data_IF_592737551699
#
_entry.id   IF_592737551699
#
_cell.length_a   1.000
_cell.length_b   1.000
_cell.length_c   1.000
_cell.angle_alpha   90.00
_cell.angle_beta   90.00
_cell.angle_gamma   90.00
#
_symmetry.space_group_name_H-M   'P 1'
#
loop_
_entity.id
_entity.type
_entity.pdbx_description
1 polymer ?
#
# COMPACT_ATOMS: atom_id res chain seq x y z
N UNK A 1 -21.80 20.38 -20.92
CA UNK A 1 -21.24 20.56 -19.52
C UNK A 1 -20.34 19.00 -19.68
N UNK A 2 -18.93 20.01 -19.81
CA UNK A 2 -17.78 18.64 -19.99
C UNK A 2 -17.66 18.34 -18.41
N UNK A 3 -17.98 17.27 -18.12
CA UNK A 3 -17.54 16.23 -16.83
C UNK A 3 -15.87 16.29 -17.12
N UNK A 4 -15.05 17.32 -16.14
CA UNK A 4 -13.74 17.04 -16.12
C UNK A 4 -13.86 15.51 -15.73
N UNK A 5 -13.34 14.62 -16.39
CA UNK A 5 -12.88 13.06 -15.88
C UNK A 5 -11.65 13.57 -15.03
N UNK A 6 -11.71 13.19 -13.86
CA UNK A 6 -10.37 13.07 -12.57
C UNK A 6 -9.61 12.28 -12.90
N UNK A 7 -8.72 12.42 -13.59
CA UNK A 7 -7.49 11.39 -13.15
C UNK A 7 -7.16 10.84 -12.03
N UNK A 8 -6.51 9.71 -12.04
CA UNK A 8 -6.38 8.96 -11.23
C UNK A 8 -5.61 9.67 -10.04
N UNK A 9 -4.28 11.06 -10.30
CA UNK A 9 -3.90 11.61 -9.54
C UNK A 9 -4.30 11.89 -8.32
N UNK A 10 -5.41 12.54 -8.41
CA UNK A 10 -6.62 13.17 -7.51
C UNK A 10 -6.94 12.26 -6.07
N UNK A 11 -6.51 11.44 -6.27
CA UNK A 11 -6.65 9.64 -5.11
C UNK A 11 -5.65 9.66 -4.48
N UNK A 12 -4.66 10.47 -5.20
CA UNK A 12 -3.25 10.04 -4.48
C UNK A 12 -2.90 10.26 -3.56
N UNK A 13 -2.29 9.90 -2.63
CA UNK A 13 -1.91 9.92 -1.36
C UNK A 13 -0.30 9.63 -0.96
N UNK A 14 0.62 10.52 -0.45
CA UNK A 14 2.18 10.35 0.21
C UNK A 14 2.09 9.03 0.79
N UNK A 15 2.06 7.82 0.58
CA UNK A 15 2.50 7.14 1.30
C UNK A 15 4.47 7.01 1.81
N UNK A 16 4.74 6.53 3.30
CA UNK A 16 6.07 6.36 3.72
C UNK A 16 6.62 5.21 2.57
N UNK A 17 7.63 4.65 2.30
CA UNK A 17 8.31 4.09 1.93
C UNK A 17 9.22 3.06 3.23
N UNK A 18 9.72 2.09 2.87
CA UNK A 18 10.42 1.34 3.70
C UNK A 18 11.49 0.11 2.94
N UNK A 19 12.63 0.05 2.93
CA UNK A 19 13.11 -1.00 2.39
C UNK A 19 13.42 -2.15 2.45
N UNK A 20 13.11 -3.20 1.80
CA UNK A 20 12.77 -4.57 2.06
C UNK A 20 13.69 -5.51 2.69
N UNK A 21 14.81 -4.72 3.30
CA UNK A 21 15.73 -6.05 4.27
C UNK A 21 15.60 -4.88 5.34
N UNK A 22 14.71 -4.37 6.25
CA UNK A 22 13.97 -3.73 7.13
C UNK A 22 13.27 -4.95 7.87
N UNK A 23 13.53 -4.99 8.94
CA UNK A 23 12.24 -5.83 9.80
C UNK A 23 10.94 -5.29 10.21
N UNK A 24 9.80 -6.02 10.38
CA UNK A 24 8.65 -5.66 10.80
C UNK A 24 8.68 -4.92 11.49
N UNK A 25 9.92 -5.16 12.57
CA UNK A 25 9.75 -3.70 14.00
C UNK A 25 10.06 -2.52 13.63
N UNK A 26 10.95 -2.10 12.38
CA UNK A 26 11.22 -1.16 12.33
C UNK A 26 9.56 -0.40 11.67
N UNK A 27 9.54 -1.45 10.49
CA UNK A 27 7.94 -1.17 9.67
C UNK A 27 6.82 -0.56 10.38
N UNK A 28 6.79 -0.90 11.66
CA UNK A 28 5.82 -1.35 12.65
C UNK A 28 5.88 0.15 13.25
N UNK A 29 7.19 0.80 13.79
CA UNK A 29 7.68 1.87 14.32
C UNK A 29 7.86 2.79 13.59
N UNK A 30 7.68 2.88 12.16
CA UNK A 30 7.77 3.99 11.49
C UNK A 30 6.62 4.56 10.77
N UNK A 31 5.40 3.07 10.70
CA UNK A 31 4.26 3.05 10.75
C UNK A 31 3.57 3.52 11.69
N UNK A 32 3.68 3.88 13.15
CA UNK A 32 3.03 3.58 14.51
C UNK A 32 3.71 5.19 14.72
N UNK A 33 5.02 5.69 14.67
CA UNK A 33 5.33 6.67 15.55
C UNK A 33 5.53 7.95 15.13
N UNK A 34 6.15 7.12 13.32
CA UNK A 34 6.83 8.73 12.17
C UNK A 34 5.54 9.00 11.01
N UNK A 35 4.24 8.27 11.13
CA UNK A 35 3.81 8.35 9.93
C UNK A 35 2.38 7.70 10.46
N UNK A 36 1.86 8.57 11.53
CA UNK A 36 0.49 7.94 12.24
C UNK A 36 -0.52 7.98 11.36
N UNK A 37 -0.69 8.98 10.33
CA UNK A 37 -1.83 8.95 9.07
C UNK A 37 -1.59 8.64 8.31
N UNK A 38 -0.75 7.77 7.89
CA UNK A 38 -0.87 6.61 6.93
C UNK A 38 -1.06 5.34 7.39
N UNK A 39 -1.95 4.78 6.39
CA UNK A 39 -2.45 3.48 6.02
C UNK A 39 -1.55 2.33 6.00
N UNK A 40 -0.57 2.73 5.44
CA UNK A 40 0.08 1.80 4.72
C UNK A 40 1.64 2.05 4.10
N UNK A 41 2.48 1.45 4.07
CA UNK A 41 3.64 1.81 3.89
C UNK A 41 4.01 1.48 2.26
N UNK A 42 5.06 1.58 1.50
CA UNK A 42 5.35 0.86 0.16
C UNK A 42 7.10 0.29 0.45
N UNK A 43 6.68 -1.55 0.26
CA UNK A 43 8.01 -1.88 0.55
C UNK A 43 9.11 -1.47 -1.17
N UNK A 44 9.92 -1.13 -0.69
CA UNK A 44 10.98 -1.01 -2.14
C UNK A 44 12.21 -1.87 -2.07
N UNK A 45 12.17 -2.71 -3.03
CA UNK A 45 13.66 -3.62 -3.23
C UNK A 45 14.64 -2.89 -3.07
N UNK A 46 15.88 -3.60 -3.11
CA UNK A 46 17.18 -2.81 -3.49
C UNK A 46 17.64 -2.12 -4.44
N UNK A 47 16.83 -1.67 -5.75
CA UNK A 47 16.89 -1.05 -6.97
C UNK A 47 15.75 0.23 -6.83
N UNK A 48 15.39 0.53 -5.32
CA UNK A 48 13.97 1.34 -5.24
C UNK A 48 12.76 1.04 -6.48
N UNK A 49 12.41 -0.23 -6.59
CA UNK A 49 11.53 -0.95 -7.41
C UNK A 49 10.65 -1.07 -6.17
N UNK A 50 9.18 -0.80 -6.25
CA UNK A 50 8.19 -1.30 -5.23
C UNK A 50 8.08 -2.79 -5.37
N UNK A 51 8.38 -3.29 -3.98
CA UNK A 51 8.27 -4.97 -4.20
C UNK A 51 6.80 -5.37 -3.35
N UNK A 52 6.66 -4.60 -2.75
CA UNK A 52 5.58 -4.86 -1.50
C UNK A 52 4.73 -3.55 -1.25
N UNK A 53 3.60 -3.44 -0.48
CA UNK A 53 2.93 -2.91 0.44
C UNK A 53 2.80 -3.60 1.70
N UNK A 54 3.01 -2.89 2.77
CA UNK A 54 2.43 -3.11 3.93
C UNK A 54 1.50 -2.07 4.95
N UNK A 55 0.28 -3.12 5.33
CA UNK A 55 -1.05 -2.63 5.92
C UNK A 55 -0.84 -2.29 7.08
N UNK A 56 -1.18 -0.94 7.82
CA UNK A 56 -0.97 -0.39 9.30
C UNK A 56 -1.95 -1.29 9.61
N UNK A 57 -3.30 -2.11 9.51
CA UNK A 57 -4.20 -2.84 10.19
C UNK A 57 -3.24 -3.93 10.55
N UNK A 58 -2.58 -4.90 9.75
CA UNK A 58 -2.33 -6.27 9.60
C UNK A 58 -0.79 -6.47 10.86
N UNK A 59 -0.17 -5.21 10.49
CA UNK A 59 0.52 -5.09 11.75
C UNK A 59 0.39 -4.64 12.93
N UNK A 60 -1.39 -4.11 13.18
CA UNK A 60 -1.71 -4.20 14.62
C UNK A 60 -2.16 -5.34 14.98
N UNK A 61 -2.49 -6.00 13.93
CA UNK A 61 -3.42 -7.38 14.29
C UNK A 61 -1.89 -8.79 14.69
N UNK A 62 -0.80 -8.55 13.92
CA UNK A 62 0.20 -8.99 14.56
C UNK A 62 0.88 -8.74 16.41
N UNK A 63 0.48 -7.56 16.61
CA UNK A 63 0.98 -7.24 17.75
C UNK A 63 -0.06 -7.95 18.99
N UNK A 64 -0.86 -8.42 18.51
CA UNK A 64 -1.83 -9.02 19.51
C UNK A 64 -1.61 -10.93 19.88
N UNK A 65 -0.92 -11.20 18.43
CA UNK A 65 -0.77 -12.56 19.04
C UNK A 65 1.01 -12.81 18.90
N UNK A 66 1.30 -13.30 20.37
CA UNK A 66 2.84 -13.38 20.67
C UNK A 66 3.71 -14.07 19.81
N UNK A 67 3.10 -15.25 18.84
CA UNK A 67 4.05 -15.46 17.93
C UNK A 67 4.37 -14.61 16.53
N UNK A 68 2.96 -13.86 16.45
CA UNK A 68 3.10 -12.41 15.13
C UNK A 68 4.23 -11.83 15.86
N UNK A 69 3.90 -11.38 17.45
CA UNK A 69 4.84 -10.35 17.38
C UNK A 69 6.11 -10.67 17.26
N UNK A 70 6.62 -11.70 17.84
CA UNK A 70 8.41 -12.50 17.96
C UNK A 70 8.64 -12.43 16.58
N UNK A 71 8.25 -13.06 15.38
CA UNK A 71 8.17 -12.98 14.30
C UNK A 71 8.24 -11.81 13.38
N UNK A 72 7.60 -10.68 13.96
CA UNK A 72 7.36 -9.27 13.67
C UNK A 72 8.81 -8.56 13.99
N UNK A 73 9.29 -8.91 15.10
CA UNK A 73 10.75 -8.34 15.62
C UNK A 73 11.55 -8.68 15.13
N UNK A 74 12.17 -10.44 14.57
CA UNK A 74 13.16 -10.61 13.57
C UNK A 74 13.19 -11.13 12.11
N UNK A 75 12.02 -11.03 11.66
CA UNK A 75 11.68 -11.19 10.59
C UNK A 75 11.74 -9.82 9.56
N UNK A 76 12.17 -10.08 8.20
CA UNK A 76 12.20 -8.99 7.52
C UNK A 76 11.10 -8.45 7.04
N UNK A 77 10.65 -7.09 6.72
CA UNK A 77 9.30 -6.67 6.14
C UNK A 77 8.28 -7.46 4.91
N UNK A 78 9.26 -7.94 3.82
CA UNK A 78 9.10 -8.94 3.11
C UNK A 78 8.32 -10.49 3.64
N UNK A 79 8.11 -10.76 4.65
CA UNK A 79 7.78 -11.44 5.91
C UNK A 79 5.96 -11.43 5.73
N UNK A 80 5.64 -10.08 5.94
CA UNK A 80 4.57 -9.65 6.46
C UNK A 80 4.01 -8.72 5.49
N UNK A 81 5.06 -7.93 3.86
CA UNK A 81 4.40 -7.23 3.19
C UNK A 81 2.98 -7.95 2.08
N UNK A 82 2.77 -7.22 1.53
CA UNK A 82 1.68 -8.19 0.40
C UNK A 82 2.24 -8.09 -0.95
N UNK A 83 1.38 -8.55 -1.55
CA UNK A 83 1.70 -8.30 -3.45
C UNK A 83 1.39 -7.10 -3.77
N UNK A 84 1.53 -6.47 -3.99
CA UNK A 84 0.70 -5.12 -4.83
C UNK A 84 -0.02 -4.97 -5.92
N UNK A 85 -1.21 -4.28 -5.75
CA UNK A 85 -1.32 -3.95 -7.40
C UNK A 85 -0.38 -2.72 -7.53
N UNK A 86 0.03 -2.84 -8.70
CA UNK A 86 0.77 -1.36 -8.91
C UNK A 86 0.44 -0.61 -10.63
N UNK A 87 0.01 0.33 -10.55
CA UNK A 87 -0.59 1.06 -12.10
C UNK A 87 0.23 2.56 -12.19
N UNK A 88 0.08 2.47 -13.24
CA UNK A 88 0.51 4.36 -13.90
C UNK A 88 -0.63 5.05 -13.58
N UNK A 89 -0.22 6.15 -13.26
CA UNK A 89 -0.81 7.60 -13.25
C UNK A 89 -2.02 7.92 -14.72
N UNK A 90 -1.56 7.36 -15.40
CA UNK A 90 -2.25 7.60 -16.46
C UNK A 90 -3.48 6.36 -16.84
N UNK A 91 -3.28 5.32 -15.83
CA UNK A 91 -4.21 4.02 -15.33
C UNK A 91 -5.72 4.95 -15.44
N UNK A 92 -6.90 4.36 -16.66
CA UNK A 92 -8.15 4.63 -16.28
C UNK A 92 -8.41 3.95 -14.82
N UNK A 93 -9.33 4.80 -14.73
CA UNK A 93 -10.36 4.71 -12.89
C UNK A 93 -11.27 3.43 -13.40
N UNK A 94 -11.41 3.40 -14.27
CA UNK A 94 -12.65 2.18 -14.73
C UNK A 94 -11.55 0.56 -14.80
N UNK A 95 -10.31 1.12 -15.14
CA UNK A 95 -9.57 0.00 -15.94
C UNK A 95 -9.20 -0.57 -14.54
N UNK A 96 -8.21 0.23 -13.45
CA UNK A 96 -8.02 0.57 -11.96
C UNK A 96 -9.31 -0.52 -11.37
N UNK A 97 -10.22 0.10 -10.88
CA UNK A 97 -11.42 -0.61 -10.57
C UNK A 97 -11.81 -2.39 -10.95
N UNK A 98 -11.50 -2.71 -12.05
CA UNK A 98 -11.38 -3.73 -12.92
C UNK A 98 -10.67 -4.60 -12.03
N UNK A 99 -8.87 -4.63 -12.57
CA UNK A 99 -7.97 -4.75 -11.92
C UNK A 99 -7.98 -4.96 -10.60
N UNK A 100 -8.59 -4.21 -9.83
CA UNK A 100 -8.77 -4.42 -8.37
C UNK A 100 -9.62 -5.73 -7.24
N UNK A 101 -10.73 -5.73 -8.45
CA UNK A 101 -11.72 -6.27 -7.97
C UNK A 101 -11.46 -8.00 -8.37
N UNK A 102 -10.61 -8.45 -9.35
CA UNK A 102 -10.18 -9.33 -9.94
C UNK A 102 -8.75 -10.12 -9.14
N UNK A 103 -8.71 -9.02 -7.80
CA UNK A 103 -7.55 -9.26 -7.00
C UNK A 103 -8.59 -10.48 -6.14
N UNK A 104 -7.53 -11.28 -5.72
CA UNK A 104 -8.47 -12.26 -4.06
C UNK A 104 -8.96 -11.50 -3.26
N UNK A 105 -10.26 -11.48 -2.50
CA UNK A 105 -10.75 -10.54 -1.73
C UNK A 105 -10.13 -10.21 -0.43
N UNK A 106 -9.33 -11.30 -0.02
CA UNK A 106 -8.31 -10.60 1.26
C UNK A 106 -7.43 -9.39 1.08
N UNK A 107 -7.32 -9.26 -0.50
CA UNK A 107 -6.23 -8.12 -1.00
C UNK A 107 -6.66 -7.34 -1.85
N UNK A 108 -8.66 -6.92 -1.82
CA UNK A 108 -9.18 -6.31 -2.98
C UNK A 108 -8.90 -4.92 -2.48
N UNK A 109 -9.00 -4.73 -1.02
CA UNK A 109 -8.93 -3.35 -0.63
C UNK A 109 -7.37 -3.06 0.05
N UNK A 110 -6.28 -3.76 -0.32
CA UNK A 110 -5.03 -2.91 0.14
C UNK A 110 -4.55 -1.51 -0.57
N UNK A 111 -4.01 -1.01 -0.12
CA UNK A 111 -3.66 -0.12 -1.16
C UNK A 111 -2.61 0.16 -2.39
N UNK A 112 -3.14 0.49 -3.65
CA UNK A 112 -2.72 0.47 -4.50
C UNK A 112 -1.08 1.40 -4.81
N UNK A 113 -0.37 0.89 -4.96
CA UNK A 113 0.83 1.63 -5.75
C UNK A 113 0.70 2.52 -6.97
N UNK A 114 1.18 3.96 -6.57
CA UNK A 114 0.88 4.83 -7.85
C UNK A 114 2.46 5.03 -8.89
N UNK A 115 2.33 4.82 -9.75
CA UNK A 115 3.75 5.23 -10.09
C UNK A 115 3.40 6.39 -11.41
N UNK A 116 4.27 7.36 -11.26
CA UNK A 116 4.25 8.36 -12.53
C UNK A 116 5.93 8.55 -13.11
N UNK A 117 6.34 8.72 -14.48
CA UNK A 117 7.51 8.35 -14.71
C UNK A 117 8.74 7.52 -14.35
N UNK A 118 8.18 5.66 -14.06
CA UNK A 118 9.11 5.68 -13.32
C UNK A 118 9.48 5.50 -11.97
N UNK A 119 9.04 6.49 -10.94
CA UNK A 119 8.98 6.48 -9.44
C UNK A 119 7.83 5.76 -9.46
N UNK A 120 7.71 6.26 -7.47
CA UNK A 120 6.71 6.03 -6.96
C UNK A 120 5.85 7.18 -6.61
N UNK A 121 4.23 7.44 -7.06
CA UNK A 121 3.98 8.75 -7.03
C UNK A 121 3.58 8.62 -5.28
N UNK A 122 2.27 7.96 -4.72
CA UNK A 122 2.12 7.71 -3.96
C UNK A 122 1.44 6.42 -3.73
N UNK A 123 0.16 6.17 -3.34
CA UNK A 123 -0.53 5.32 -3.29
C UNK A 123 -2.22 5.64 -3.34
N UNK A 124 -3.22 4.86 -3.70
CA UNK A 124 -4.53 5.19 -3.57
C UNK A 124 -4.75 4.35 -2.07
N UNK A 125 -5.04 4.79 -1.26
CA UNK A 125 -5.33 4.15 0.16
C UNK A 125 -6.56 3.42 -0.15
N UNK A 126 -6.56 2.20 0.84
CA UNK A 126 -7.74 1.09 0.96
C UNK A 126 -8.92 1.82 1.35
N UNK A 127 -9.23 2.65 2.20
CA UNK A 127 -10.59 3.42 2.40
C UNK A 127 -11.07 4.27 1.37
N UNK A 128 -10.36 4.92 -0.01
CA UNK A 128 -10.14 5.56 -0.67
C UNK A 128 -10.47 4.70 -1.79
N UNK A 129 -10.02 3.53 -1.80
CA UNK A 129 -10.39 2.63 -3.27
C UNK A 129 -11.86 2.42 -3.06
N UNK A 130 -11.96 1.65 -1.49
CA UNK A 130 -13.35 1.02 -1.09
C UNK A 130 -14.47 2.23 -1.34
N UNK A 131 -14.33 3.53 -0.92
CA UNK A 131 -14.92 4.71 -1.30
C UNK A 131 -15.97 4.54 -2.99
N UNK A 132 -14.71 4.72 -3.91
CA UNK A 132 -14.52 4.35 -5.29
C UNK A 132 -15.49 3.08 -5.84
N UNK A 133 -15.79 2.64 -4.97
CA UNK A 133 -16.11 1.05 -5.29
C UNK A 133 -18.04 1.38 -5.50
N UNK A 134 -18.50 2.68 -4.51
CA UNK A 134 -19.50 2.50 -4.29
C UNK A 134 -20.34 4.02 -5.33
N UNK A 135 -19.33 4.62 -5.89
CA UNK A 135 -19.41 5.35 -6.65
C UNK A 135 -20.02 5.25 -7.84
#
# INVERSE_FOLDING_TARGET
MMVIEQGLYSYVQPAPSIVSTATGSEALHMLMKQNEDADSAVVLGHNGTPVGVVMKTRFTALLRDPVGFDRLCQEPVTSFMLKPLIVDVETQLPELLDQAIRRPVMNRFDSIIIMQNGAVAGVIPSKQLAALFNL
#
